data_IF_581054434474
#
_entry.id   IF_581054434474
#
_cell.length_a   1.000
_cell.length_b   1.000
_cell.length_c   1.000
_cell.angle_alpha   90.00
_cell.angle_beta   90.00
_cell.angle_gamma   90.00
#
_symmetry.space_group_name_H-M   'P 1'
#
loop_
_entity.id
_entity.type
_entity.pdbx_description
1 polymer ?
#
# COMPACT_ATOMS: atom_id res chain seq x y z
N UNK A 1 6.94 8.98 -4.94
CA UNK A 1 6.03 8.52 -5.90
C UNK A 1 4.88 9.26 -6.14
N UNK A 2 4.42 10.36 -6.72
CA UNK A 2 3.08 10.91 -6.49
C UNK A 2 1.80 10.31 -7.10
N UNK A 3 0.82 10.14 -6.95
CA UNK A 3 -0.77 9.83 -7.22
C UNK A 3 -0.38 10.01 -8.95
N UNK A 4 -0.42 10.67 -9.33
CA UNK A 4 -0.79 11.58 -10.87
C UNK A 4 0.27 10.73 -11.65
N UNK A 5 1.91 10.33 -11.23
CA UNK A 5 2.62 9.34 -11.70
C UNK A 5 2.07 8.17 -12.18
N UNK A 6 1.17 7.49 -10.77
CA UNK A 6 0.79 6.15 -11.17
C UNK A 6 -0.39 5.87 -11.93
N UNK A 7 -0.71 6.92 -11.71
CA UNK A 7 -2.27 7.41 -12.64
C UNK A 7 -1.68 6.90 -14.78
N UNK A 8 -0.72 7.78 -14.81
CA UNK A 8 -0.33 8.14 -16.05
C UNK A 8 0.56 7.08 -16.49
N UNK A 9 1.24 6.33 -15.90
CA UNK A 9 2.14 4.68 -15.86
C UNK A 9 0.89 3.99 -16.00
N UNK A 10 -0.26 3.55 -15.34
CA UNK A 10 -1.64 3.01 -15.86
C UNK A 10 -1.80 3.07 -17.50
N UNK A 11 -2.06 4.00 -17.57
CA UNK A 11 -2.61 4.91 -18.67
C UNK A 11 -1.74 4.20 -19.81
N UNK A 12 -0.38 4.50 -19.86
CA UNK A 12 0.67 3.74 -21.06
C UNK A 12 0.90 2.10 -21.05
N UNK A 13 -0.48 1.53 -19.93
CA UNK A 13 -0.46 -0.18 -20.25
C UNK A 13 -1.27 -0.69 -21.11
N UNK A 14 -1.44 -0.89 -21.86
CA UNK A 14 -2.46 -1.24 -22.86
C UNK A 14 -3.32 -2.59 -22.49
N UNK A 15 -1.93 -3.69 -21.88
CA UNK A 15 -2.77 -5.20 -21.78
C UNK A 15 -2.90 -5.53 -19.87
N UNK A 16 -3.70 -5.76 -20.04
CA UNK A 16 -4.35 -6.03 -18.48
C UNK A 16 -3.18 -6.67 -17.24
N UNK A 17 -2.33 -8.21 -18.02
CA UNK A 17 -1.40 -8.33 -17.58
C UNK A 17 -0.08 -7.75 -16.92
N UNK A 18 -0.40 -6.29 -18.20
CA UNK A 18 1.24 -5.68 -17.01
C UNK A 18 0.86 -4.80 -16.55
N UNK A 19 -0.97 -4.00 -16.62
CA UNK A 19 -1.43 -3.33 -14.76
C UNK A 19 -0.97 -4.32 -14.03
N UNK A 20 -1.86 -5.92 -13.77
CA UNK A 20 -1.52 -7.06 -12.93
C UNK A 20 0.25 -6.47 -12.12
N UNK A 21 0.85 -7.00 -13.50
CA UNK A 21 2.62 -7.20 -13.27
C UNK A 21 2.78 -5.66 -12.13
N UNK A 22 2.26 -4.40 -12.61
CA UNK A 22 2.77 -3.10 -12.25
C UNK A 22 2.57 -2.50 -10.75
N UNK A 23 1.23 -3.54 -10.72
CA UNK A 23 0.47 -3.48 -9.14
C UNK A 23 1.46 -4.13 -8.29
N UNK A 24 1.47 -5.18 -8.58
CA UNK A 24 2.36 -6.02 -7.73
C UNK A 24 3.75 -5.85 -7.41
N UNK A 25 4.53 -4.77 -8.33
CA UNK A 25 5.64 -4.31 -8.39
C UNK A 25 5.62 -3.06 -7.17
N UNK A 26 4.80 -2.26 -7.57
CA UNK A 26 4.01 -1.12 -6.57
C UNK A 26 3.97 -1.48 -5.43
N UNK A 27 3.62 -2.91 -5.02
CA UNK A 27 3.60 -3.27 -3.24
C UNK A 27 4.85 -4.01 -3.11
N UNK A 28 5.91 -4.25 -4.03
CA UNK A 28 6.94 -4.52 -3.34
C UNK A 28 7.91 -3.49 -2.93
N UNK A 29 7.49 -2.49 -3.53
CA UNK A 29 8.43 -1.21 -3.13
C UNK A 29 7.96 -0.41 -1.94
N UNK A 30 6.99 -1.00 -1.33
CA UNK A 30 6.46 -0.48 -0.02
C UNK A 30 7.45 -1.14 1.28
N UNK A 31 7.57 -0.06 2.04
CA UNK A 31 8.21 -0.36 3.14
C UNK A 31 7.64 -1.90 3.98
N UNK A 32 8.79 -2.77 4.05
CA UNK A 32 8.54 -3.65 5.52
C UNK A 32 7.77 -3.46 6.48
N UNK A 33 6.16 -3.98 6.74
CA UNK A 33 5.66 -3.80 8.35
C UNK A 33 6.46 -4.45 9.21
N UNK A 34 7.11 -3.29 10.08
CA UNK A 34 7.51 -4.36 11.46
C UNK A 34 6.57 -5.45 11.78
N UNK A 35 7.39 -6.50 12.67
CA UNK A 35 7.30 -7.71 12.95
C UNK A 35 5.53 -7.49 14.23
N UNK A 36 5.88 -6.67 14.90
CA UNK A 36 5.28 -5.68 16.43
C UNK A 36 3.72 -5.45 15.71
N UNK A 37 4.07 -4.79 14.21
CA UNK A 37 2.61 -4.48 13.61
C UNK A 37 1.90 -5.66 13.29
N UNK A 38 2.23 -6.90 13.48
CA UNK A 38 1.13 -7.62 12.59
C UNK A 38 0.35 -8.25 14.00
N UNK A 39 -0.66 -7.29 14.37
CA UNK A 39 -1.98 -7.65 15.66
C UNK A 39 -2.98 -7.84 15.14
N UNK A 40 -3.79 -7.52 15.75
CA UNK A 40 -5.08 -7.76 15.62
C UNK A 40 -5.65 -6.48 15.53
N UNK A 41 -5.33 -5.22 16.13
CA UNK A 41 -5.28 -3.59 16.23
C UNK A 41 -4.96 -3.33 15.22
N UNK A 42 -3.99 -4.00 14.08
CA UNK A 42 -4.19 -3.38 12.64
C UNK A 42 -4.54 -4.22 11.52
N UNK A 43 -5.35 -5.58 12.04
CA UNK A 43 -6.03 -6.10 11.23
C UNK A 43 -7.34 -5.82 10.62
N UNK A 44 -6.95 -5.67 9.31
CA UNK A 44 -8.28 -4.81 8.19
C UNK A 44 -9.04 -6.46 8.15
N UNK A 45 -10.21 -6.09 8.36
CA UNK A 45 -11.20 -7.31 8.60
C UNK A 45 -12.48 -7.33 6.88
N UNK A 46 -12.83 -8.57 6.75
CA UNK A 46 -13.36 -8.22 5.53
C UNK A 46 -12.30 -8.49 4.35
N UNK A 47 -11.07 -8.08 4.03
CA UNK A 47 -10.52 -8.85 3.23
C UNK A 47 -10.39 -10.58 2.96
N UNK A 48 -10.39 -10.57 1.49
CA UNK A 48 -9.88 -12.66 1.35
C UNK A 48 -8.65 -12.96 1.93
N UNK A 49 -7.51 -12.36 1.94
CA UNK A 49 -6.21 -12.57 2.32
C UNK A 49 -6.29 -11.38 3.85
N UNK A 50 -4.90 -12.00 4.19
CA UNK A 50 -4.93 -11.54 5.44
C UNK A 50 -3.75 -10.04 5.24
N UNK A 51 -4.75 -8.86 6.04
CA UNK A 51 -3.97 -7.56 5.29
C UNK A 51 -3.90 -6.87 6.91
N UNK A 52 -2.71 -6.27 6.85
CA UNK A 52 -2.30 -5.37 8.42
C UNK A 52 -2.35 -3.96 7.85
N UNK A 53 -2.45 -2.87 8.33
CA UNK A 53 -2.25 -1.14 7.98
C UNK A 53 -1.99 -0.68 9.63
N UNK A 54 -1.05 -0.45 9.99
CA UNK A 54 -0.67 0.39 10.73
C UNK A 54 -0.59 1.87 10.62
N UNK A 55 -1.18 2.54 11.23
CA UNK A 55 -1.43 4.32 11.40
C UNK A 55 -0.62 5.06 12.40
N UNK A 56 0.12 6.12 12.03
CA UNK A 56 0.99 6.37 13.05
C UNK A 56 0.36 8.30 12.38
N UNK A 57 0.05 8.82 13.52
CA UNK A 57 -0.57 10.13 13.45
C UNK A 57 0.77 11.42 13.29
N UNK A 58 0.74 11.91 12.15
CA UNK A 58 2.35 12.36 11.77
C UNK A 58 1.72 14.17 11.35
N UNK A 59 2.81 15.30 11.38
CA UNK A 59 2.52 16.29 10.68
C UNK A 59 3.55 16.50 9.29
N UNK A 60 2.98 17.44 8.71
CA UNK A 60 3.41 17.59 7.51
C UNK A 60 4.67 18.51 7.29
N UNK A 61 5.18 18.89 6.05
CA UNK A 61 5.87 20.05 6.23
C UNK A 61 5.51 21.25 6.44
N UNK A 62 4.15 21.63 6.63
CA UNK A 62 3.75 23.05 6.87
C UNK A 62 3.28 22.45 8.70
N UNK A 63 3.68 21.68 9.04
CA UNK A 63 3.12 21.73 10.56
C UNK A 63 1.85 20.96 10.55
N UNK A 64 0.75 21.42 10.12
CA UNK A 64 -0.82 20.43 9.77
C UNK A 64 -0.60 18.63 10.16
N UNK A 65 -1.64 18.54 10.47
CA UNK A 65 -2.09 16.92 11.38
C UNK A 65 -2.00 16.07 9.91
N UNK A 66 -1.28 15.13 10.02
CA UNK A 66 -1.12 14.57 8.89
C UNK A 66 -1.28 13.08 9.11
N UNK A 67 -1.38 11.40 8.36
CA UNK A 67 -1.17 10.76 8.56
C UNK A 67 -0.28 9.52 7.66
N UNK A 68 0.81 8.74 8.74
CA UNK A 68 1.64 8.01 7.65
C UNK A 68 1.12 6.58 7.98
N UNK A 69 1.26 5.68 6.88
CA UNK A 69 0.72 4.21 6.90
C UNK A 69 1.60 3.66 6.47
N UNK A 70 1.50 2.13 6.89
CA UNK A 70 2.48 1.16 6.57
C UNK A 70 1.51 -0.35 6.60
N UNK A 71 1.63 -0.81 5.79
CA UNK A 71 0.72 -2.11 5.49
C UNK A 71 1.28 -3.31 4.78
N UNK A 72 0.59 -4.47 5.21
CA UNK A 72 1.21 -5.74 4.14
C UNK A 72 0.51 -6.61 4.44
N UNK A 73 0.27 -7.54 3.04
CA UNK A 73 -0.58 -8.81 2.98
C UNK A 73 -0.07 -9.87 2.40
N UNK A 74 -0.52 -10.82 2.55
CA UNK A 74 0.19 -12.46 2.78
C UNK A 74 -0.12 -12.70 1.08
N UNK A 75 -1.24 -12.04 0.62
CA UNK A 75 -1.11 -11.90 -0.93
C UNK A 75 -0.59 -10.44 -1.57
N UNK A 76 0.20 -11.23 -2.78
CA UNK A 76 1.28 -9.77 -3.32
C UNK A 76 -0.04 -8.70 -4.00
N UNK A 77 -1.05 -9.43 -4.70
CA UNK A 77 -1.73 -8.39 -5.55
C UNK A 77 -2.31 -7.28 -4.34
N UNK A 78 -2.59 -7.69 -3.16
CA UNK A 78 -3.49 -7.21 -2.32
C UNK A 78 -2.46 -5.93 -1.68
N UNK A 79 -1.46 -6.43 -1.10
CA UNK A 79 -0.14 -5.30 -1.35
C UNK A 79 0.04 -4.34 -1.83
N UNK A 80 -0.31 -4.53 -3.40
CA UNK A 80 -0.36 -3.46 -4.48
C UNK A 80 -1.01 -2.47 -4.45
N UNK A 81 -2.24 -2.93 -3.64
CA UNK A 81 -3.78 -2.13 -3.60
C UNK A 81 -4.01 -1.27 -2.37
#
# INVERSE_FOLDING_TARGET
MQIDEIIGNFELLDEWEDRYRYLIELGRTLEPLPKDAYTDANKVRGCASQVWLETTPTRDAEGRAALSFRGDSDAHIVRGL
#
